data_IF_489000733039
#
_entry.id   IF_489000733039
#
_cell.length_a   1.000
_cell.length_b   1.000
_cell.length_c   1.000
_cell.angle_alpha   90.00
_cell.angle_beta   90.00
_cell.angle_gamma   90.00
#
_symmetry.space_group_name_H-M   'P 1'
#
loop_
_entity.id
_entity.type
_entity.pdbx_description
1 polymer ?
#
# COMPACT_ATOMS: atom_id res chain seq x y z
N UNK A 1 -20.43 -40.67 -15.75
CA UNK A 1 -19.83 -40.31 -14.72
C UNK A 1 -18.50 -39.42 -15.55
N UNK A 2 -18.81 -38.10 -14.86
CA UNK A 2 -17.63 -37.09 -15.72
C UNK A 2 -16.91 -36.54 -14.46
N UNK A 3 -15.72 -37.06 -14.49
CA UNK A 3 -14.41 -36.88 -13.79
C UNK A 3 -13.75 -35.58 -14.37
N UNK A 4 -13.93 -34.40 -13.95
CA UNK A 4 -13.49 -33.23 -13.27
C UNK A 4 -11.94 -33.04 -13.04
N UNK A 5 -11.05 -32.72 -13.73
CA UNK A 5 -9.50 -32.54 -13.25
C UNK A 5 -9.53 -31.46 -12.70
N UNK A 6 -8.94 -31.33 -11.35
CA UNK A 6 -8.68 -30.38 -10.15
C UNK A 6 -7.56 -29.83 -11.64
N UNK A 7 -7.64 -28.46 -11.51
CA UNK A 7 -6.18 -27.60 -11.79
C UNK A 7 -5.87 -27.24 -10.84
N UNK A 8 -4.62 -28.39 -10.34
CA UNK A 8 -3.81 -27.68 -9.33
C UNK A 8 -3.43 -26.15 -9.79
N UNK A 9 -4.31 -24.52 -9.18
CA UNK A 9 -3.70 -23.68 -9.17
C UNK A 9 -2.18 -24.12 -7.76
N UNK A 10 -0.98 -24.52 -8.11
CA UNK A 10 0.03 -24.08 -7.05
C UNK A 10 0.21 -22.96 -6.51
N UNK A 11 -0.80 -22.58 -5.89
CA UNK A 11 -0.53 -21.13 -4.94
C UNK A 11 0.37 -21.34 -4.11
N UNK A 12 1.53 -21.47 -3.88
CA UNK A 12 2.38 -21.09 -3.12
C UNK A 12 1.37 -20.23 -2.12
N UNK A 13 0.72 -20.67 -1.37
CA UNK A 13 -0.29 -20.38 -0.04
C UNK A 13 0.99 -20.75 1.17
N UNK A 14 1.55 -19.22 0.82
CA UNK A 14 2.60 -18.93 2.30
C UNK A 14 1.23 -19.97 3.17
N UNK A 15 1.74 -20.94 3.99
CA UNK A 15 0.48 -21.17 4.87
C UNK A 15 0.52 -20.06 6.56
N UNK A 16 -0.44 -19.18 5.86
CA UNK A 16 -1.15 -18.88 6.68
C UNK A 16 -1.26 -19.23 8.34
N UNK A 17 0.05 -19.86 8.93
CA UNK A 17 0.11 -20.20 10.07
C UNK A 17 -0.67 -19.56 11.18
N UNK A 18 -2.36 -19.51 11.49
CA UNK A 18 -2.56 -19.45 12.65
C UNK A 18 -1.82 -18.70 13.58
N UNK A 19 -0.94 -17.90 14.26
CA UNK A 19 -0.86 -17.24 15.41
C UNK A 19 -2.21 -16.58 16.05
N UNK A 20 -1.95 -17.34 17.13
CA UNK A 20 -3.71 -16.89 18.32
C UNK A 20 -3.56 -14.89 18.49
N UNK A 21 -4.77 -14.61 17.96
CA UNK A 21 -4.65 -13.17 17.98
C UNK A 21 -4.29 -12.60 16.97
N UNK A 22 -4.05 -12.86 15.81
CA UNK A 22 -3.38 -12.42 14.47
C UNK A 22 -4.48 -12.03 13.76
N UNK A 23 -5.10 -11.31 13.29
CA UNK A 23 -5.75 -11.45 12.16
C UNK A 23 -5.41 -12.01 11.09
N UNK A 24 -6.53 -12.75 10.27
CA UNK A 24 -6.28 -13.52 8.85
C UNK A 24 -5.72 -11.97 7.98
N UNK A 25 -4.76 -12.65 7.57
CA UNK A 25 -4.25 -12.27 6.35
C UNK A 25 -3.30 -11.03 6.74
N UNK A 26 -2.64 -10.70 7.54
CA UNK A 26 -1.19 -10.05 7.81
C UNK A 26 -0.27 -10.71 7.02
N UNK A 27 0.07 -9.64 6.24
CA UNK A 27 1.80 -9.99 5.88
C UNK A 27 2.25 -8.47 6.28
N UNK A 28 3.71 -9.39 6.84
CA UNK A 28 4.55 -7.99 7.71
C UNK A 28 6.20 -8.93 7.22
N UNK A 29 6.98 -7.78 6.42
CA UNK A 29 8.30 -8.56 5.49
C UNK A 29 9.08 -7.45 6.47
N UNK A 30 9.76 -8.09 6.99
CA UNK A 30 11.37 -7.83 7.63
C UNK A 30 12.66 -7.69 6.51
N UNK A 31 12.39 -6.78 6.06
CA UNK A 31 13.68 -6.32 5.04
C UNK A 31 15.22 -6.70 5.32
N UNK A 32 15.38 -7.45 4.50
CA UNK A 32 16.84 -7.62 4.69
C UNK A 32 17.58 -8.98 5.49
N UNK A 33 15.76 -9.52 6.19
CA UNK A 33 16.17 -10.53 7.41
C UNK A 33 16.64 -11.83 6.76
N UNK A 34 17.61 -12.25 7.04
CA UNK A 34 17.69 -13.85 6.59
C UNK A 34 16.85 -14.89 7.41
N UNK A 35 16.63 -15.50 6.09
CA UNK A 35 15.48 -16.33 6.26
C UNK A 35 15.46 -17.31 7.28
N UNK A 36 16.49 -17.32 7.96
CA UNK A 36 16.96 -18.67 9.34
C UNK A 36 16.09 -18.15 10.58
N UNK A 37 15.84 -16.53 10.23
CA UNK A 37 15.43 -15.60 11.47
C UNK A 37 14.05 -15.25 10.91
N UNK A 38 13.59 -15.89 10.30
CA UNK A 38 11.89 -15.50 9.68
C UNK A 38 11.27 -16.23 10.57
N UNK A 39 9.60 -15.66 11.15
CA UNK A 39 8.81 -15.37 12.25
C UNK A 39 9.21 -15.11 13.25
N UNK A 40 10.18 -13.90 13.40
CA UNK A 40 10.63 -13.19 14.67
C UNK A 40 9.05 -12.69 15.04
N UNK A 41 9.16 -12.41 16.15
CA UNK A 41 7.56 -11.55 16.70
C UNK A 41 7.97 -10.25 16.98
N UNK A 42 7.21 -9.12 16.70
CA UNK A 42 7.25 -8.04 17.26
C UNK A 42 6.70 -7.72 19.06
N UNK A 43 7.63 -7.46 19.87
CA UNK A 43 7.49 -7.77 21.33
C UNK A 43 6.30 -7.04 21.71
N UNK A 44 6.14 -5.87 20.98
CA UNK A 44 4.82 -5.19 21.61
C UNK A 44 3.27 -5.70 20.84
N UNK A 45 3.62 -5.64 19.49
CA UNK A 45 2.36 -5.87 18.81
C UNK A 45 2.20 -7.74 18.64
N UNK A 46 2.86 -8.56 19.28
CA UNK A 46 3.56 -9.95 18.87
C UNK A 46 2.87 -10.39 17.21
N UNK A 47 2.62 -9.35 16.73
CA UNK A 47 2.82 -9.73 15.54
C UNK A 47 4.17 -10.45 14.44
N UNK A 48 3.77 -11.53 13.82
CA UNK A 48 5.42 -12.22 13.35
C UNK A 48 5.57 -11.97 12.06
N UNK A 49 7.22 -11.07 11.89
CA UNK A 49 7.97 -10.44 10.42
C UNK A 49 8.52 -11.79 10.12
N UNK A 50 7.96 -12.02 8.66
CA UNK A 50 8.94 -12.91 7.58
C UNK A 50 10.03 -12.04 6.95
N UNK A 51 11.18 -13.24 6.58
CA UNK A 51 12.12 -12.66 5.34
C UNK A 51 11.14 -12.16 4.35
N UNK A 52 11.60 -10.87 3.35
CA UNK A 52 11.48 -10.40 2.05
C UNK A 52 11.68 -11.18 0.74
N UNK A 53 13.14 -12.42 1.04
CA UNK A 53 13.07 -13.05 0.12
C UNK A 53 12.20 -13.71 -1.00
N UNK A 54 10.96 -13.95 -0.51
CA UNK A 54 9.83 -14.51 -1.74
C UNK A 54 9.24 -13.52 -2.23
N UNK A 55 9.20 -12.44 -2.22
CA UNK A 55 8.46 -11.57 -2.40
C UNK A 55 9.20 -10.16 -3.76
N UNK A 56 10.50 -10.52 -3.52
CA UNK A 56 11.80 -9.28 -4.16
C UNK A 56 12.84 -10.44 -4.84
N UNK A 57 12.80 -9.78 -6.47
CA UNK A 57 14.01 -9.95 -7.09
C UNK A 57 15.04 -9.75 -6.80
N UNK A 58 15.87 -8.65 -6.18
CA UNK A 58 17.08 -8.37 -5.88
C UNK A 58 17.28 -7.25 -4.97
N UNK A 59 18.24 -6.38 -4.97
CA UNK A 59 19.10 -5.39 -4.05
C UNK A 59 19.56 -6.42 -2.97
N UNK A 60 20.11 -5.89 -2.22
CA UNK A 60 21.09 -6.02 -1.05
C UNK A 60 20.89 -6.23 0.29
N UNK A 61 21.06 -7.07 1.43
CA UNK A 61 20.59 -7.05 2.50
C UNK A 61 21.26 -6.55 3.55
N UNK A 62 20.89 -5.37 4.32
CA UNK A 62 21.92 -4.46 5.06
C UNK A 62 21.20 -5.01 6.74
N UNK A 63 22.12 -4.39 7.62
CA UNK A 63 22.01 -3.96 8.74
C UNK A 63 22.44 -2.43 9.06
N UNK A 64 21.50 -2.35 9.95
CA UNK A 64 21.45 -0.76 10.71
C UNK A 64 23.28 -0.29 11.83
N UNK A 65 23.79 0.45 11.27
CA UNK A 65 25.37 0.70 12.39
C UNK A 65 25.05 0.33 14.08
N UNK A 66 26.02 -0.30 14.18
CA UNK A 66 26.22 -0.64 15.62
C UNK A 66 25.92 0.23 16.80
N UNK A 67 26.05 1.64 16.58
CA UNK A 67 26.06 3.20 16.93
C UNK A 67 24.82 3.22 16.99
N UNK A 68 23.42 2.95 15.83
CA UNK A 68 22.27 3.03 15.59
C UNK A 68 21.44 2.16 16.06
N UNK A 69 21.69 1.04 16.48
CA UNK A 69 20.65 -0.24 17.02
C UNK A 69 19.43 0.80 18.10
N UNK A 70 20.36 1.29 18.85
CA UNK A 70 19.54 2.02 20.49
C UNK A 70 19.06 3.39 19.82
N UNK A 71 18.92 3.77 18.06
CA UNK A 71 18.22 4.60 18.10
C UNK A 71 16.59 4.63 17.67
N UNK A 72 16.11 3.22 17.71
CA UNK A 72 14.90 2.55 17.42
C UNK A 72 14.42 1.75 18.53
N UNK A 73 13.47 1.23 18.84
CA UNK A 73 12.60 0.51 19.80
C UNK A 73 12.40 -1.27 18.73
N UNK A 74 12.02 -0.37 17.87
CA UNK A 74 11.47 -1.82 16.76
C UNK A 74 12.43 -2.04 16.08
N UNK A 75 12.67 -3.39 16.47
CA UNK A 75 13.38 -4.11 15.98
C UNK A 75 13.43 -4.87 14.24
N UNK A 76 12.46 -4.54 14.11
CA UNK A 76 12.11 -4.89 12.60
C UNK A 76 12.40 -3.81 11.98
N UNK A 77 13.09 -2.29 12.23
CA UNK A 77 14.05 -1.43 11.98
C UNK A 77 15.42 -2.00 11.89
N UNK A 78 16.31 -2.50 12.82
CA UNK A 78 17.43 -2.68 12.44
C UNK A 78 18.03 -3.36 10.87
N UNK A 79 17.33 -4.12 10.37
CA UNK A 79 17.66 -4.74 8.96
C UNK A 79 16.30 -4.06 8.30
N UNK A 80 17.52 -4.08 7.08
CA UNK A 80 17.32 -3.04 5.88
C UNK A 80 17.34 -4.06 4.22
N UNK A 81 16.59 -4.23 2.92
CA UNK A 81 17.23 -3.97 1.85
C UNK A 81 17.18 -2.38 1.07
N UNK A 82 18.45 -2.95 0.71
CA UNK A 82 18.78 -1.52 -0.38
C UNK A 82 18.89 -2.15 -1.92
N UNK A 83 18.78 -1.08 -2.60
CA UNK A 83 18.87 -0.89 -3.65
C UNK A 83 19.79 -0.55 -4.85
N UNK A 84 21.42 -0.74 -4.82
CA UNK A 84 22.35 0.19 -5.15
C UNK A 84 22.19 0.49 -6.48
N UNK A 85 21.88 -1.23 -7.67
CA UNK A 85 21.25 -0.77 -8.65
C UNK A 85 19.86 -1.28 -9.30
N UNK A 86 19.30 -0.76 -10.27
CA UNK A 86 18.73 -1.24 -11.17
C UNK A 86 17.71 0.03 -10.71
N UNK A 87 16.56 0.22 -12.06
CA UNK A 87 16.16 1.62 -12.52
C UNK A 87 14.72 1.39 -11.30
N UNK A 88 14.26 0.12 -11.22
CA UNK A 88 12.19 -0.13 -10.52
C UNK A 88 12.98 -1.42 -9.82
N UNK A 89 12.73 -1.31 -8.62
CA UNK A 89 13.11 -1.98 -7.39
C UNK A 89 11.48 -2.34 -6.77
N UNK A 90 10.86 -3.59 -6.76
CA UNK A 90 9.16 -4.10 -6.76
C UNK A 90 9.25 -5.15 -5.75
N UNK A 91 8.60 -5.03 -4.27
CA UNK A 91 8.18 -6.16 -3.84
C UNK A 91 6.72 -6.35 -4.18
N UNK A 92 6.18 -7.37 -4.64
CA UNK A 92 5.53 -8.20 -5.20
C UNK A 92 4.14 -8.78 -4.25
N UNK A 93 3.21 -8.36 -3.80
CA UNK A 93 2.52 -8.25 -2.39
C UNK A 93 1.12 -9.28 -3.25
N UNK A 94 0.92 -10.49 -2.43
CA UNK A 94 0.06 -11.32 -2.82
C UNK A 94 -1.07 -10.81 -2.11
N UNK A 95 -2.57 -10.40 -2.99
CA UNK A 95 -3.64 -9.97 -2.62
C UNK A 95 -4.63 -10.74 -3.35
N UNK A 96 -6.03 -10.56 -3.10
CA UNK A 96 -7.37 -10.68 -3.86
C UNK A 96 -7.97 -9.90 -4.23
N UNK A 97 -8.09 -9.98 -5.70
CA UNK A 97 -8.45 -8.87 -6.78
C UNK A 97 -9.92 -8.74 -6.36
N UNK A 98 -10.39 -7.04 -6.01
CA UNK A 98 -11.99 -6.80 -5.53
C UNK A 98 -11.29 -6.64 -3.91
N UNK A 99 -10.34 -7.22 -3.15
CA UNK A 99 -9.94 -6.94 -1.82
C UNK A 99 -9.46 -5.49 -1.05
N UNK A 100 -9.76 -4.61 -0.27
CA UNK A 100 -9.36 -3.71 -0.11
C UNK A 100 -8.11 -4.03 1.17
N UNK A 101 -6.74 -3.05 1.11
CA UNK A 101 -5.85 -2.87 1.99
C UNK A 101 -5.24 -2.02 1.80
N UNK A 102 -4.53 -2.16 3.53
CA UNK A 102 -3.31 -1.19 3.33
C UNK A 102 -2.11 -1.62 3.39
N UNK A 103 -1.37 -0.88 2.58
CA UNK A 103 -0.15 -1.28 2.73
C UNK A 103 0.64 0.25 3.47
N UNK A 104 1.68 -0.31 3.96
CA UNK A 104 2.37 0.14 4.67
C UNK A 104 3.83 0.13 4.23
N UNK A 105 5.06 1.21 4.19
CA UNK A 105 6.58 0.91 3.96
C UNK A 105 7.26 1.92 4.90
N UNK A 106 8.52 1.39 5.44
CA UNK A 106 8.81 1.71 6.99
C UNK A 106 10.28 2.19 6.27
N UNK A 107 10.89 3.56 6.75
CA UNK A 107 11.82 3.57 6.10
C UNK A 107 13.20 4.10 7.47
N UNK A 108 14.01 3.20 7.92
CA UNK A 108 15.06 3.63 8.86
C UNK A 108 16.77 3.82 8.24
N UNK A 109 17.14 4.64 8.06
CA UNK A 109 18.32 4.09 7.25
C UNK A 109 19.41 3.54 8.17
N UNK A 110 19.31 4.28 9.42
CA UNK A 110 20.29 3.78 10.31
C UNK A 110 21.64 3.70 10.22
N UNK A 111 22.48 4.34 9.19
CA UNK A 111 23.95 4.57 8.63
C UNK A 111 24.15 3.30 8.30
N UNK A 112 23.40 2.41 7.97
CA UNK A 112 23.42 0.82 6.92
C UNK A 112 24.71 0.92 6.31
N UNK A 113 24.90 1.76 5.05
CA UNK A 113 26.45 2.41 4.24
C UNK A 113 27.34 3.00 4.79
N UNK A 114 27.43 3.39 6.30
CA UNK A 114 28.87 4.22 6.82
C UNK A 114 28.49 5.72 6.42
N UNK A 115 27.73 5.88 5.99
CA UNK A 115 27.52 7.56 5.70
C UNK A 115 26.43 8.19 7.12
N UNK A 116 27.32 9.46 7.27
CA UNK A 116 27.14 10.23 8.44
C UNK A 116 25.83 11.14 8.26
N UNK A 117 25.45 11.06 7.07
CA UNK A 117 23.89 12.31 6.47
C UNK A 117 24.16 11.82 5.55
N UNK A 118 22.59 12.04 4.73
CA UNK A 118 22.08 11.37 3.89
C UNK A 118 21.42 12.94 3.41
N UNK A 119 22.27 14.15 3.00
CA UNK A 119 21.81 15.49 2.70
C UNK A 119 21.41 15.61 1.38
N UNK A 120 20.60 14.57 1.05
CA UNK A 120 19.67 14.62 0.06
C UNK A 120 18.89 13.25 -0.33
N UNK A 121 18.97 12.55 0.82
CA UNK A 121 18.32 11.12 -0.13
C UNK A 121 16.87 11.12 -0.67
N UNK A 122 16.59 10.58 -1.21
CA UNK A 122 15.27 10.84 -2.14
C UNK A 122 15.00 9.75 -3.24
N UNK A 123 13.89 9.15 -2.81
CA UNK A 123 13.11 8.17 -3.95
C UNK A 123 11.96 8.40 -3.56
N UNK A 124 11.31 7.13 -5.10
CA UNK A 124 9.57 7.87 -5.52
C UNK A 124 9.08 6.33 -4.83
N UNK A 125 8.17 6.30 -4.35
CA UNK A 125 7.23 5.06 -4.44
C UNK A 125 6.01 5.36 -5.45
N UNK A 126 5.68 3.80 -5.94
CA UNK A 126 4.86 3.46 -6.57
C UNK A 126 4.19 2.48 -6.48
N UNK A 127 2.54 2.82 -6.53
CA UNK A 127 1.24 1.91 -6.03
C UNK A 127 1.33 1.29 -7.53
N UNK A 128 1.65 0.23 -7.93
CA UNK A 128 1.34 -0.72 -9.33
C UNK A 128 2.66 0.72 -10.23
N UNK A 129 1.70 0.84 -11.12
CA UNK A 129 2.49 1.92 -12.30
C UNK A 129 2.14 3.53 -11.80
N UNK A 130 1.27 3.67 -10.75
CA UNK A 130 0.95 4.95 -10.47
C UNK A 130 2.08 5.29 -9.18
N UNK A 131 2.50 6.97 -9.18
CA UNK A 131 3.26 7.28 -8.49
C UNK A 131 2.29 7.54 -6.98
N UNK A 132 3.20 6.92 -5.85
CA UNK A 132 2.37 7.15 -4.79
C UNK A 132 3.08 8.10 -3.64
N UNK A 133 4.34 8.28 -3.03
CA UNK A 133 5.11 8.94 -2.44
C UNK A 133 6.24 9.30 -2.82
N UNK A 134 7.06 9.82 -2.27
CA UNK A 134 8.75 10.05 -1.95
C UNK A 134 8.90 10.27 -0.83
N UNK A 135 9.59 9.28 -0.54
CA UNK A 135 10.12 9.62 0.31
C UNK A 135 11.89 10.33 0.59
N UNK A 136 11.74 11.40 1.68
CA UNK A 136 13.17 11.89 2.12
C UNK A 136 13.65 12.00 3.50
N UNK A 137 14.68 11.57 3.54
CA UNK A 137 15.26 11.53 4.77
C UNK A 137 16.38 12.49 4.74
N UNK A 138 16.28 13.30 5.87
CA UNK A 138 17.15 14.36 6.24
C UNK A 138 18.39 14.18 6.95
N UNK A 139 17.61 13.07 8.10
CA UNK A 139 18.81 12.53 9.14
C UNK A 139 19.03 10.77 8.82
N UNK A 140 19.84 10.77 8.80
CA UNK A 140 19.92 9.36 8.96
C UNK A 140 18.85 8.55 10.44
N UNK A 141 18.87 9.06 11.34
CA UNK A 141 18.31 8.48 12.18
C UNK A 141 16.99 9.03 12.04
N UNK A 142 16.02 9.33 11.10
CA UNK A 142 14.78 9.90 10.95
C UNK A 142 13.97 8.71 10.39
N UNK A 143 13.17 8.09 11.45
CA UNK A 143 11.94 7.50 10.81
C UNK A 143 10.81 7.96 9.98
N UNK A 144 10.67 7.08 8.99
CA UNK A 144 9.48 7.85 8.31
C UNK A 144 8.94 6.68 7.82
N UNK A 145 7.32 6.61 7.54
CA UNK A 145 6.68 5.73 6.84
C UNK A 145 5.57 6.30 6.00
N UNK A 146 5.35 5.54 4.88
CA UNK A 146 3.99 6.21 3.65
C UNK A 146 3.10 4.70 3.80
N UNK A 147 2.04 5.04 3.97
CA UNK A 147 0.80 4.00 3.76
C UNK A 147 -0.26 4.40 2.80
N UNK A 148 -0.36 3.65 1.84
CA UNK A 148 -1.69 3.65 0.72
C UNK A 148 -2.72 2.45 1.04
N UNK A 149 -3.74 3.17 0.88
CA UNK A 149 -5.09 2.71 0.98
C UNK A 149 -5.75 2.35 -0.60
N UNK A 150 -5.71 0.89 -1.00
CA UNK A 150 -6.23 0.30 -2.26
C UNK A 150 -7.07 -0.40 -2.30
N UNK A 151 -7.94 -1.05 -3.49
CA UNK A 151 -8.54 -1.78 -3.99
C UNK A 151 -7.68 -2.87 -4.76
N UNK A 152 -7.31 -4.02 -4.57
CA UNK A 152 -6.30 -4.64 -5.24
C UNK A 152 -6.95 -4.81 -6.84
N UNK A 153 -6.26 -4.91 -7.82
CA UNK A 153 -6.81 -4.49 -8.72
C UNK A 153 -6.43 -6.31 -10.20
N UNK A 154 -5.83 -7.29 -9.05
CA UNK A 154 -5.23 -8.55 -9.51
C UNK A 154 -4.94 -9.33 -8.45
N UNK A 155 -4.23 -10.10 -8.85
CA UNK A 155 -3.74 -11.11 -7.58
C UNK A 155 -2.30 -11.08 -7.47
N UNK A 156 -2.24 -10.25 -7.42
CA UNK A 156 -1.10 -9.57 -6.97
C UNK A 156 -0.53 -8.26 -7.06
N UNK A 157 -0.21 -7.51 -5.84
CA UNK A 157 -0.11 -5.75 -6.54
C UNK A 157 1.93 -5.67 -6.42
N UNK A 158 2.42 -4.82 -6.91
CA UNK A 158 3.84 -4.26 -6.79
C UNK A 158 3.51 -3.28 -6.52
N UNK A 159 4.57 -3.02 -5.50
CA UNK A 159 5.14 -1.56 -4.32
C UNK A 159 6.64 -1.78 -4.88
N UNK A 160 6.90 -0.54 -5.44
CA UNK A 160 8.08 -0.11 -6.35
C UNK A 160 8.43 1.40 -5.21
N UNK A 161 10.20 1.11 -5.47
CA UNK A 161 10.81 2.06 -5.25
C UNK A 161 12.11 2.30 -6.40
N UNK A 162 12.10 3.45 -6.77
CA UNK A 162 12.31 4.43 -8.23
C UNK A 162 13.42 5.54 -7.75
N UNK A 163 14.40 4.98 -8.17
CA UNK A 163 15.61 5.56 -7.69
C UNK A 163 15.90 6.87 -8.60
N UNK A 164 15.29 8.51 -7.84
CA UNK A 164 15.52 9.42 -8.28
C UNK A 164 17.12 10.04 -8.71
N UNK A 165 18.00 9.37 -8.67
CA UNK A 165 19.07 10.30 -8.62
C UNK A 165 19.80 10.60 -7.06
N UNK A 166 19.29 10.74 -6.08
CA UNK A 166 19.57 11.69 -5.29
C UNK A 166 20.20 10.90 -4.15
N UNK A 167 19.81 9.07 -4.28
CA UNK A 167 20.44 7.80 -3.26
C UNK A 167 20.00 6.70 -3.86
N UNK A 168 20.06 6.33 -2.60
CA UNK A 168 19.49 4.48 -2.93
C UNK A 168 18.60 4.20 -2.24
N UNK A 169 17.55 3.89 -2.93
CA UNK A 169 15.97 3.11 -2.46
C UNK A 169 16.67 2.28 -1.55
N UNK A 170 15.76 2.00 -0.51
CA UNK A 170 16.11 1.37 0.63
C UNK A 170 14.63 1.02 1.34
N UNK A 171 14.72 0.13 1.65
CA UNK A 171 12.83 -0.19 3.04
C UNK A 171 13.58 -1.27 3.81
N UNK A 172 12.96 -0.84 5.01
CA UNK A 172 13.01 -1.76 6.49
C UNK A 172 12.08 -2.66 6.53
N UNK A 173 11.02 -2.04 5.91
CA UNK A 173 9.61 -3.10 6.38
C UNK A 173 8.82 -2.64 5.31
N UNK A 174 7.83 -4.29 4.60
CA UNK A 174 6.42 -4.06 3.89
C UNK A 174 5.81 -4.45 4.14
N UNK A 175 4.40 -3.94 4.39
CA UNK A 175 3.69 -4.60 5.40
C UNK A 175 2.19 -4.24 4.13
N UNK A 176 1.09 -5.50 4.51
CA UNK A 176 0.04 -5.61 3.67
C UNK A 176 -1.27 -5.65 4.81
N UNK A 177 -2.27 -5.11 5.06
CA UNK A 177 -2.92 -5.07 5.99
C UNK A 177 -4.72 -5.29 5.27
N UNK A 178 -5.17 -6.38 5.26
CA UNK A 178 -6.86 -6.50 4.47
C UNK A 178 -7.73 -5.78 5.59
N UNK A 179 -8.04 -5.16 5.11
CA UNK A 179 -9.38 -4.36 5.82
C UNK A 179 -10.38 -4.45 5.27
N UNK A 180 -11.78 -4.25 6.06
CA UNK A 180 -13.13 -4.56 6.13
C UNK A 180 -13.56 -3.56 5.03
N UNK A 181 -14.46 -4.37 3.55
CA UNK A 181 -14.99 -3.70 2.50
C UNK A 181 -15.66 -2.20 2.87
N UNK A 182 -16.27 -1.64 4.24
CA UNK A 182 -16.98 -0.82 4.25
C UNK A 182 -16.35 0.12 4.51
N UNK A 183 -14.35 -0.11 5.06
CA UNK A 183 -13.82 1.24 5.51
C UNK A 183 -13.36 2.07 4.36
N UNK A 184 -13.43 3.09 4.08
CA UNK A 184 -13.05 4.16 3.03
C UNK A 184 -13.97 3.88 2.13
N UNK A 185 -15.36 4.13 2.23
CA UNK A 185 -16.60 3.36 0.96
C UNK A 185 -15.83 4.38 -0.41
N UNK A 186 -15.52 5.33 -0.52
CA UNK A 186 -14.83 5.54 -1.99
C UNK A 186 -13.91 5.46 -2.39
N UNK A 187 -13.07 4.12 -1.82
CA UNK A 187 -12.09 3.78 -2.51
C UNK A 187 -12.35 2.60 -3.02
N UNK A 188 -12.16 2.75 -4.28
CA UNK A 188 -12.57 2.10 -5.51
C UNK A 188 -11.03 1.06 -6.26
N UNK A 189 -11.32 0.67 -7.11
CA UNK A 189 -10.43 -0.61 -8.22
C UNK A 189 -9.48 0.49 -8.73
N UNK A 190 -9.98 1.83 -9.24
CA UNK A 190 -9.24 3.07 -10.29
C UNK A 190 -9.33 4.44 -9.21
N UNK A 191 -9.16 4.69 -7.67
CA UNK A 191 -9.05 5.09 -6.54
C UNK A 191 -8.22 4.98 -5.29
N UNK A 192 -7.12 5.22 -5.41
CA UNK A 192 -6.11 4.95 -4.18
C UNK A 192 -5.78 5.91 -3.52
N UNK A 193 -5.70 5.88 -2.42
CA UNK A 193 -5.22 7.01 -1.12
C UNK A 193 -4.14 7.03 -0.40
N UNK A 194 -2.97 8.07 -0.37
CA UNK A 194 -1.92 8.26 0.44
C UNK A 194 -2.51 8.74 1.54
N UNK A 195 -2.27 8.13 2.77
CA UNK A 195 -2.32 8.92 3.99
C UNK A 195 -1.07 10.03 4.02
N UNK A 196 -1.67 11.04 4.17
CA UNK A 196 -0.83 12.19 5.07
C UNK A 196 -0.95 12.40 6.20
N UNK A 197 -1.95 12.26 7.37
CA UNK A 197 -1.98 12.43 8.54
C UNK A 197 -3.38 11.30 9.28
N UNK A 198 -2.66 10.43 10.11
CA UNK A 198 -4.23 10.08 11.16
C UNK A 198 -3.57 10.22 12.65
N UNK A 199 -4.57 10.96 13.38
CA UNK A 199 -4.52 11.54 14.15
C UNK A 199 -5.41 11.51 15.04
N UNK A 200 -4.67 10.41 16.63
CA UNK A 200 -5.04 10.79 18.19
C UNK A 200 -5.23 12.04 18.90
N UNK A 201 -6.28 12.50 18.56
CA UNK A 201 -6.31 13.88 19.67
C UNK A 201 -6.38 13.87 20.97
N UNK A 202 -5.00 14.88 21.67
CA UNK A 202 -5.10 14.63 23.24
C UNK A 202 -4.81 13.00 23.56
N UNK A 203 -4.84 12.46 22.99
CA UNK A 203 -4.19 10.71 23.09
C UNK A 203 -3.31 9.97 22.84
N UNK A 204 -2.90 8.64 23.13
CA UNK A 204 -1.49 8.12 22.91
C UNK A 204 -1.00 7.72 21.31
N UNK A 205 0.26 7.43 20.84
CA UNK A 205 0.45 6.73 20.33
C UNK A 205 -0.48 5.07 19.93
N UNK A 206 -1.74 4.86 18.62
CA UNK A 206 -2.52 3.65 19.04
C UNK A 206 -2.39 2.58 17.72
N UNK A 207 -1.99 1.70 17.78
CA UNK A 207 -1.81 0.56 16.52
C UNK A 207 -2.36 -0.70 17.06
N UNK A 208 -2.40 -1.83 16.28
CA UNK A 208 -2.39 -3.27 16.60
C UNK A 208 -1.70 -3.66 18.24
N UNK A 209 -2.66 -4.32 19.32
CA UNK A 209 -4.24 -5.00 18.95
C UNK A 209 -5.12 -3.69 19.39
N UNK A 210 -5.37 -2.54 19.51
CA UNK A 210 -5.82 -2.18 20.05
C UNK A 210 -7.00 -1.64 18.43
N UNK A 211 -5.73 -1.21 17.54
CA UNK A 211 -6.45 -1.35 16.13
C UNK A 211 -5.78 -2.61 15.78
N UNK A 212 -7.63 -3.10 15.20
CA UNK A 212 -7.75 -4.50 14.58
C UNK A 212 -6.78 -4.50 12.87
N UNK A 213 -7.23 -3.15 12.22
CA UNK A 213 -6.45 -3.23 10.92
C UNK A 213 -4.91 -2.63 10.77
N UNK A 214 -4.63 -2.53 12.51
CA UNK A 214 -3.10 -2.05 12.08
C UNK A 214 -2.77 -0.96 11.69
N UNK A 215 -3.30 0.46 11.50
CA UNK A 215 -3.30 1.53 11.22
C UNK A 215 -2.68 2.48 12.52
N UNK A 216 -1.35 3.09 11.70
CA UNK A 216 -0.65 3.87 12.60
C UNK A 216 -2.06 5.41 13.12
N UNK A 217 -1.88 5.20 14.64
CA UNK A 217 -2.90 6.42 14.79
C UNK A 217 -2.03 7.61 15.67
N UNK A 218 -1.02 8.93 15.06
CA UNK A 218 -0.55 9.46 15.58
C UNK A 218 -1.03 10.14 16.95
N UNK A 219 0.07 10.58 18.22
CA UNK A 219 -0.92 10.98 19.16
C UNK A 219 -0.33 12.74 18.51
N UNK A 220 -1.28 13.11 18.88
CA UNK A 220 -1.63 15.09 18.73
C UNK A 220 -2.54 15.56 20.28
N UNK A 221 -0.96 17.41 20.15
CA UNK A 221 -1.19 17.73 21.60
C UNK A 221 -0.80 19.02 21.14
N UNK A 222 -1.72 19.84 21.84
CA UNK A 222 -0.67 21.55 21.70
C UNK A 222 -1.17 22.11 22.92
N UNK A 223 -0.21 23.06 22.82
CA UNK A 223 -0.41 24.55 23.95
C UNK A 223 -1.69 24.69 23.94
N UNK A 224 -2.20 25.23 22.88
CA UNK A 224 -3.57 25.80 22.39
C UNK A 224 -4.66 24.74 23.01
N UNK A 225 -4.57 23.69 23.21
CA UNK A 225 -5.75 22.67 23.46
C UNK A 225 -5.85 22.31 24.91
N UNK A 226 -7.71 22.10 25.23
CA UNK A 226 -7.86 21.34 26.71
C UNK A 226 -7.57 19.76 26.60
N UNK A 227 -6.70 18.64 26.94
CA UNK A 227 -6.93 17.37 26.74
C UNK A 227 -8.34 17.17 27.32
N UNK A 228 -9.12 16.20 26.72
CA UNK A 228 -10.37 15.48 27.44
C UNK A 228 -10.31 14.07 27.29
N UNK A 229 -10.60 14.04 28.54
CA UNK A 229 -10.08 11.85 28.33
C UNK A 229 -11.68 11.12 29.33
N UNK A 230 -11.85 10.15 28.83
CA UNK A 230 -13.01 9.38 29.49
C UNK A 230 -12.53 7.84 30.01
N UNK A 231 -13.42 7.36 30.76
CA UNK A 231 -12.75 6.19 30.80
C UNK A 231 -14.35 5.27 30.51
N UNK A 232 -15.30 5.92 30.57
CA UNK A 232 -17.03 5.74 30.48
C UNK A 232 -16.38 4.50 29.05
N UNK A 233 -17.65 3.86 28.84
CA UNK A 233 -18.28 2.64 27.62
C UNK A 233 -18.42 3.97 26.51
N UNK A 234 -17.98 3.31 25.16
CA UNK A 234 -18.29 4.38 24.27
C UNK A 234 -19.04 3.02 23.22
N UNK A 235 -20.12 3.73 22.99
CA UNK A 235 -21.21 3.07 21.86
C UNK A 235 -20.92 2.77 20.58
N UNK A 236 -19.98 1.59 19.92
CA UNK A 236 -19.95 1.42 18.63
C UNK A 236 -20.72 0.53 17.84
N UNK A 237 -21.61 0.80 17.46
CA UNK A 237 -22.03 -0.51 16.62
C UNK A 237 -21.53 -1.39 15.77
N UNK A 238 -21.97 -2.70 15.35
CA UNK A 238 -20.82 -3.84 14.64
C UNK A 238 -20.91 -3.53 13.22
N UNK A 239 -21.36 -2.48 12.53
CA UNK A 239 -21.36 -1.80 11.38
C UNK A 239 -20.60 -0.27 11.14
N UNK A 240 -20.22 0.31 12.86
CA UNK A 240 -19.80 1.67 12.72
C UNK A 240 -18.32 1.61 12.27
N UNK A 241 -17.54 3.13 12.06
CA UNK A 241 -16.21 3.26 11.44
C UNK A 241 -15.34 2.40 12.46
N UNK A 242 -14.70 1.55 12.21
CA UNK A 242 -13.73 0.55 13.00
C UNK A 242 -12.41 1.23 13.48
N UNK A 243 -12.68 2.62 14.45
CA UNK A 243 -11.89 3.37 14.97
C UNK A 243 -11.88 2.89 16.16
N UNK A 244 -10.52 2.82 16.74
CA UNK A 244 -10.21 2.05 18.14
C UNK A 244 -11.10 2.57 19.33
N UNK A 245 -11.40 2.31 20.31
CA UNK A 245 -11.57 2.41 21.36
C UNK A 245 -11.14 3.81 22.01
N UNK A 246 -10.02 3.18 22.19
CA UNK A 246 -8.65 4.20 22.88
C UNK A 246 -8.56 5.56 22.38
N UNK A 247 -8.64 5.66 21.05
CA UNK A 247 -8.75 6.66 20.11
C UNK A 247 -10.38 7.63 20.35
N UNK A 248 -11.24 6.94 20.48
CA UNK A 248 -12.17 7.79 20.78
C UNK A 248 -12.90 8.00 22.17
N UNK A 249 -11.67 7.72 23.34
CA UNK A 249 -11.72 7.96 24.57
C UNK A 249 -10.74 9.11 25.05
N UNK A 250 -10.30 9.55 23.99
CA UNK A 250 -9.34 11.21 23.99
C UNK A 250 -10.11 11.61 23.32
N UNK A 251 -9.96 13.15 23.39
CA UNK A 251 -10.24 14.20 22.36
C UNK A 251 -9.46 15.79 22.85
N UNK A 252 -9.74 16.38 22.08
CA UNK A 252 -9.06 17.89 22.52
C UNK A 252 -10.59 18.79 22.41
N UNK A 253 -10.44 19.81 22.92
CA UNK A 253 -11.27 20.86 23.29
C UNK A 253 -10.62 22.70 23.24
N UNK A 254 -10.92 23.47 22.77
CA UNK A 254 -10.85 24.65 22.93
C UNK A 254 -10.14 25.18 24.46
N UNK A 255 -9.05 25.88 24.99
CA UNK A 255 -9.27 26.80 25.99
C UNK A 255 -9.30 27.80 26.02
N UNK A 256 -9.54 28.91 27.47
CA UNK A 256 -9.87 29.98 27.80
C UNK A 256 -11.21 30.55 27.13
N UNK A 257 -12.25 29.35 27.40
CA UNK A 257 -13.61 29.94 26.25
C UNK A 257 -13.64 30.34 24.74
N UNK A 258 -12.37 29.96 24.28
CA UNK A 258 -11.79 30.89 22.88
C UNK A 258 -13.10 29.55 21.70
N UNK A 259 -14.00 29.98 21.31
CA UNK A 259 -15.27 29.55 20.76
C UNK A 259 -14.86 28.64 19.20
N UNK A 260 -13.59 29.04 19.07
CA UNK A 260 -12.97 28.03 17.43
C UNK A 260 -11.99 27.42 17.75
N UNK A 261 -11.99 26.24 17.36
CA UNK A 261 -10.94 25.00 17.41
C UNK A 261 -10.43 25.01 16.07
N UNK A 262 -9.17 25.35 16.28
CA UNK A 262 -8.41 24.68 15.15
C UNK A 262 -7.60 23.56 15.16
N UNK A 263 -8.39 22.38 14.53
CA UNK A 263 -7.85 20.42 14.52
C UNK A 263 -6.59 20.70 13.90
N UNK A 264 -6.25 21.46 12.66
CA UNK A 264 -4.91 21.57 12.04
C UNK A 264 -5.11 22.71 10.87
N UNK A 265 -3.61 22.73 10.54
CA UNK A 265 -3.65 23.61 9.35
C UNK A 265 -2.18 23.45 8.78
N UNK A 266 -2.03 23.11 7.46
CA UNK A 266 -0.92 22.07 7.04
C UNK A 266 -0.71 23.08 5.95
N UNK A 267 0.48 23.52 4.99
CA UNK A 267 0.85 23.80 3.53
C UNK A 267 1.10 22.72 2.53
N UNK A 268 0.79 22.59 1.49
CA UNK A 268 1.80 22.22 0.49
C UNK A 268 1.73 23.02 -0.77
N UNK A 269 3.06 22.56 -0.79
CA UNK A 269 3.94 23.01 -2.03
C UNK A 269 3.30 22.53 -3.84
N UNK A 270 2.92 21.02 -3.69
CA UNK A 270 2.54 20.85 -4.77
C UNK A 270 0.97 21.19 -5.40
N UNK A 271 0.97 22.01 -6.29
CA UNK A 271 -0.07 22.46 -7.29
C UNK A 271 -1.63 22.01 -6.80
N UNK A 272 -0.87 20.53 -7.52
CA UNK A 272 -2.21 19.79 -7.68
C UNK A 272 -2.80 18.91 -6.37
N UNK A 273 -2.01 19.12 -4.99
CA UNK A 273 -2.49 18.53 -4.19
C UNK A 273 -3.98 18.86 -3.71
N UNK A 274 -4.95 17.34 -3.51
CA UNK A 274 -6.23 16.80 -3.60
C UNK A 274 -6.36 16.00 -2.57
N UNK A 275 -7.16 16.87 -1.48
CA UNK A 275 -7.52 15.80 0.00
C UNK A 275 -8.89 15.37 0.22
N UNK A 276 -8.70 14.25 1.17
CA UNK A 276 -10.03 14.06 1.86
C UNK A 276 -9.89 13.66 3.39
N UNK A 277 -10.93 14.00 4.25
CA UNK A 277 -10.69 14.15 5.49
C UNK A 277 -11.87 12.61 5.84
N UNK A 278 -11.68 12.22 6.94
CA UNK A 278 -12.41 12.04 7.85
C UNK A 278 -12.37 12.68 9.57
N UNK A 279 -13.36 13.14 10.31
CA UNK A 279 -13.22 13.69 11.56
C UNK A 279 -13.98 12.78 12.41
N UNK A 280 -13.78 12.12 13.16
CA UNK A 280 -14.34 11.08 14.19
C UNK A 280 -14.41 12.06 15.88
N UNK A 281 -15.97 11.85 15.90
CA UNK A 281 -16.26 12.62 17.31
C UNK A 281 -17.03 11.62 17.89
N UNK A 282 -16.92 11.76 19.18
CA UNK A 282 -17.42 11.02 20.19
C UNK A 282 -17.64 12.32 21.84
N UNK A 283 -18.77 12.27 22.01
CA UNK A 283 -19.05 13.70 23.58
C UNK A 283 -18.56 12.65 24.15
N UNK A 284 -17.41 12.71 25.13
CA UNK A 284 -17.13 11.99 26.20
C UNK A 284 -17.10 13.05 27.21
N UNK A 285 -17.67 14.75 27.43
CA UNK A 285 -17.83 14.80 28.90
C UNK A 285 -19.56 14.32 29.73
N UNK A 286 -20.23 15.25 28.95
CA UNK A 286 -21.86 14.77 29.37
C UNK A 286 -22.97 15.33 28.51
N UNK A 287 -24.30 15.50 29.06
CA UNK A 287 -25.42 15.15 27.72
C UNK A 287 -25.95 16.94 27.63
N UNK A 288 -24.93 17.77 28.31
CA UNK A 288 -25.12 19.19 27.84
C UNK A 288 -24.97 19.29 26.06
N UNK A 289 -25.56 20.65 25.63
CA UNK A 289 -25.42 20.62 24.30
C UNK A 289 -24.34 21.12 23.58
N UNK A 290 -23.47 20.46 22.75
CA UNK A 290 -22.33 20.96 22.18
C UNK A 290 -22.96 20.69 20.71
N UNK A 291 -22.59 22.51 20.26
CA UNK A 291 -23.15 22.08 18.84
C UNK A 291 -22.09 23.46 17.77
N UNK A 292 -21.44 23.12 17.10
CA UNK A 292 -20.45 23.67 16.17
C UNK A 292 -20.86 23.54 14.78
N UNK A 293 -20.52 24.63 13.99
CA UNK A 293 -20.22 24.56 12.37
C UNK A 293 -18.74 24.03 11.98
N UNK A 294 -18.52 23.65 10.91
CA UNK A 294 -17.13 22.69 10.24
C UNK A 294 -16.90 23.79 9.31
N UNK A 295 -16.02 24.12 9.32
CA UNK A 295 -15.29 25.05 8.15
C UNK A 295 -14.11 24.14 7.70
N UNK A 296 -13.79 24.14 6.32
CA UNK A 296 -12.79 23.40 5.60
C UNK A 296 -12.28 24.61 5.10
N UNK A 297 -10.82 25.26 4.92
CA UNK A 297 -10.24 26.34 4.10
C UNK A 297 -11.22 26.97 4.19
N UNK A 298 -11.43 27.61 5.32
CA UNK A 298 -12.54 28.81 5.40
C UNK A 298 -13.69 29.10 5.06
N UNK A 299 -13.93 27.56 4.33
CA UNK A 299 -15.40 27.63 3.56
C UNK A 299 -16.19 26.74 4.76
N UNK A 300 -17.68 27.04 4.55
CA UNK A 300 -18.66 26.32 6.00
C UNK A 300 -19.04 25.19 5.05
N UNK A 301 -18.62 24.24 5.62
CA UNK A 301 -18.96 22.73 5.00
C UNK A 301 -19.89 22.26 5.26
N UNK A 302 -20.47 22.03 7.03
CA UNK A 302 -21.08 21.64 7.58
C UNK A 302 -21.97 23.04 8.80
N UNK A 303 -23.19 22.97 8.94
CA UNK A 303 -23.80 23.76 9.79
C UNK A 303 -24.69 22.87 11.09
N UNK A 304 -24.33 23.75 12.45
CA UNK A 304 -24.98 23.09 13.69
C UNK A 304 -24.87 21.33 13.95
N UNK A 305 -23.96 20.93 13.87
CA UNK A 305 -23.09 19.63 14.06
C UNK A 305 -23.44 19.65 15.59
N UNK A 306 -23.62 18.58 16.45
CA UNK A 306 -23.81 17.75 17.38
C UNK A 306 -23.61 16.65 17.14
N UNK A 307 -22.29 15.88 18.04
CA UNK A 307 -22.03 15.07 18.57
C UNK A 307 -22.86 14.12 19.70
N UNK A 308 -22.84 12.88 18.82
CA UNK A 308 -23.47 12.17 20.51
C UNK A 308 -22.88 11.83 21.40
N UNK A 309 -23.31 11.76 22.47
CA UNK A 309 -22.49 11.95 23.71
C UNK A 309 -22.48 9.86 23.78
N UNK A 310 -21.34 9.82 24.12
CA UNK A 310 -20.75 8.16 24.21
C UNK A 310 -21.27 7.42 23.14
N UNK A 311 -21.39 7.75 21.87
CA UNK A 311 -21.27 7.37 20.66
C UNK A 311 -20.79 7.82 19.90
N UNK A 312 -20.23 6.91 18.46
CA UNK A 312 -19.09 7.00 17.55
C UNK A 312 -20.45 7.98 16.45
N UNK A 313 -19.74 9.06 16.10
CA UNK A 313 -19.72 9.35 14.63
C UNK A 313 -19.00 10.00 14.36
N UNK A 314 -18.98 10.32 12.35
CA UNK A 314 -17.77 11.13 12.09
C UNK A 314 -18.88 12.00 10.70
N UNK A 315 -17.65 12.57 10.41
CA UNK A 315 -17.71 13.29 9.24
C UNK A 315 -16.68 13.13 7.97
N UNK A 316 -16.90 13.10 6.64
CA UNK A 316 -16.21 12.71 5.85
C UNK A 316 -16.47 13.49 4.34
N UNK A 317 -15.14 13.42 3.37
CA UNK A 317 -15.59 14.24 2.44
C UNK A 317 -15.36 13.32 1.23
N UNK A 318 -16.70 12.84 0.59
CA UNK A 318 -16.37 12.41 -0.41
C UNK A 318 -15.97 12.87 -1.95
N UNK A 319 -15.86 13.86 -2.03
CA UNK A 319 -15.09 14.51 -3.19
C UNK A 319 -13.77 15.14 -3.08
N UNK A 320 -12.99 14.99 -3.46
CA UNK A 320 -11.75 15.69 -3.67
C UNK A 320 -11.50 17.51 -3.01
N UNK A 321 -11.22 17.35 -2.04
CA UNK A 321 -11.08 19.09 -1.93
C UNK A 321 -9.36 19.60 -1.74
N UNK A 322 -9.91 20.86 -2.43
CA UNK A 322 -8.29 21.55 -2.98
C UNK A 322 -8.43 22.79 -2.46
N UNK A 323 -7.32 23.87 -2.32
CA UNK A 323 -6.98 25.08 -2.08
C UNK A 323 -6.07 25.71 -3.71
N UNK A 324 -6.33 27.00 -4.07
CA UNK A 324 -5.79 27.49 -4.72
C UNK A 324 -4.20 28.37 -3.99
N UNK A 325 -4.27 28.50 -3.09
CA UNK A 325 -2.63 29.07 -1.90
C UNK A 325 -1.94 27.69 -1.27
N UNK A 326 -2.57 26.65 -1.79
CA UNK A 326 -1.72 25.64 -1.21
C UNK A 326 -1.71 25.26 0.36
N UNK A 327 -2.47 26.19 1.01
CA UNK A 327 -2.81 26.30 2.40
C UNK A 327 -3.99 25.79 2.58
N UNK A 328 -4.19 24.32 3.75
CA UNK A 328 -5.13 23.66 4.19
C UNK A 328 -5.69 24.16 5.36
N UNK A 329 -6.73 24.03 6.47
CA UNK A 329 -7.43 24.07 7.65
C UNK A 329 -8.85 23.46 7.98
N UNK A 330 -8.69 23.06 9.03
CA UNK A 330 -10.18 22.34 9.48
C UNK A 330 -10.48 23.36 10.50
N UNK A 331 -11.21 23.70 10.92
CA UNK A 331 -11.86 24.44 12.18
C UNK A 331 -13.15 24.42 12.88
N UNK A 332 -13.70 24.15 13.93
CA UNK A 332 -14.45 24.22 14.51
C UNK A 332 -15.06 25.16 15.05
N UNK A 333 -16.35 25.78 14.92
CA UNK A 333 -17.21 27.49 15.35
C UNK A 333 -17.92 26.65 16.14
N UNK A 334 -18.01 27.17 17.57
CA UNK A 334 -19.04 26.96 18.67
C UNK A 334 -20.11 27.63 18.14
N UNK A 335 -21.41 27.25 18.04
CA UNK A 335 -22.67 27.63 17.75
C UNK A 335 -22.88 28.86 18.69
N UNK A 336 -24.21 30.10 19.01
CA UNK A 336 -24.35 30.60 20.04
C UNK A 336 -25.61 29.84 21.27
N UNK A 337 -25.76 28.89 20.70
CA UNK A 337 -26.74 28.16 21.36
C UNK A 337 -25.77 26.84 22.35
N UNK A 338 -24.95 26.91 21.76
CA UNK A 338 -23.78 25.43 22.35
C UNK A 338 -23.13 25.75 24.08
N UNK A 339 -23.45 25.05 24.51
CA UNK A 339 -23.25 24.93 26.09
C UNK A 339 -22.02 24.99 26.45
N UNK A 340 -21.31 23.63 25.67
CA UNK A 340 -20.22 23.08 25.55
C UNK A 340 -18.81 23.81 24.28
N UNK A 341 -17.52 23.77 24.21
CA UNK A 341 -16.67 24.03 23.16
C UNK A 341 -16.49 22.97 22.57
N UNK A 342 -16.62 23.67 21.49
CA UNK A 342 -16.04 22.20 20.59
C UNK A 342 -15.33 21.36 20.58
N UNK A 343 -15.26 20.07 20.00
CA UNK A 343 -13.98 18.98 20.71
C UNK A 343 -14.05 18.38 18.86
N UNK A 344 -12.77 17.61 19.13
CA UNK A 344 -12.56 16.37 18.26
C UNK A 344 -12.00 15.27 18.79
N UNK A 345 -12.06 14.41 18.42
CA UNK A 345 -11.19 12.42 19.06
C UNK A 345 -10.24 12.29 17.62
N UNK A 346 -10.52 12.16 17.02
CA UNK A 346 -9.64 11.75 15.92
C UNK A 346 -10.27 12.43 14.83
N UNK A 347 -8.82 12.77 13.60
CA UNK A 347 -9.11 12.99 12.32
C UNK A 347 -7.87 12.41 11.29
N UNK A 348 -8.74 12.04 9.96
CA UNK A 348 -7.59 12.07 8.83
C UNK A 348 -7.83 12.30 7.95
N UNK A 349 -6.24 12.43 7.10
CA UNK A 349 -6.51 13.10 5.68
C UNK A 349 -5.59 12.23 4.89
N UNK A 350 -5.86 12.28 3.97
CA UNK A 350 -5.54 11.44 2.75
C UNK A 350 -5.59 12.25 1.47
N UNK A 351 -4.42 11.99 0.77
CA UNK A 351 -4.09 12.55 -0.76
C UNK A 351 -4.64 11.68 -1.63
N UNK A 352 -4.59 11.85 -2.98
CA UNK A 352 -5.05 11.43 -4.32
C UNK A 352 -3.64 10.54 -4.52
N UNK A 353 -4.05 9.15 -4.80
CA UNK A 353 -2.63 8.60 -5.68
C UNK A 353 -3.51 8.71 -6.90
N UNK A 354 -3.41 9.23 -8.13
CA UNK A 354 -4.29 9.44 -9.14
C UNK A 354 -4.02 7.80 -10.13
N UNK A 355 -4.59 7.45 -11.03
CA UNK A 355 -4.85 6.03 -11.43
C UNK A 355 -4.77 6.60 -13.07
N UNK A 356 -3.94 7.75 -13.42
CA UNK A 356 -3.98 8.24 -14.82
C UNK A 356 -2.68 7.50 -15.64
N UNK A 357 -1.96 6.83 -15.09
CA UNK A 357 -0.94 6.46 -15.85
C UNK A 357 -1.37 4.64 -16.66
N UNK A 358 -0.85 4.32 -17.55
CA UNK A 358 -1.33 3.17 -18.12
C UNK A 358 -0.86 2.23 -17.46
N UNK A 359 -1.28 0.19 -17.61
CA UNK A 359 -1.47 -0.49 -16.81
C UNK A 359 -1.42 -1.50 -18.31
N UNK A 360 -0.82 -2.77 -17.79
CA UNK A 360 -1.04 -4.34 -18.22
C UNK A 360 -2.20 -4.66 -18.19
N UNK A 361 -3.65 -5.14 -19.12
CA UNK A 361 -4.22 -5.67 -18.48
C UNK A 361 -4.22 -7.08 -17.19
N UNK A 362 -5.17 -6.98 -16.23
CA UNK A 362 -5.37 -7.96 -15.22
C UNK A 362 -4.78 -9.14 -15.60
N UNK A 363 -5.46 -9.52 -16.40
CA UNK A 363 -5.42 -11.33 -16.95
C UNK A 363 -3.63 -11.29 -17.33
N UNK A 364 -3.49 -10.31 -18.16
CA UNK A 364 -1.71 -10.65 -18.99
C UNK A 364 -0.94 -10.48 -17.71
N UNK A 365 -1.36 -9.56 -16.70
CA UNK A 365 -0.42 -9.43 -15.30
C UNK A 365 -0.32 -10.97 -14.39
N UNK A 366 -2.03 -11.52 -13.92
CA UNK A 366 -1.72 -12.24 -13.44
C UNK A 366 -0.85 -13.68 -13.98
N UNK A 367 -1.21 -13.66 -15.65
CA UNK A 367 -0.67 -15.15 -16.33
C UNK A 367 0.64 -14.94 -16.34
N UNK A 368 1.27 -13.28 -16.21
CA UNK A 368 2.86 -13.03 -16.62
C UNK A 368 3.49 -13.80 -15.19
N UNK A 369 2.71 -13.36 -14.09
CA UNK A 369 3.29 -13.22 -12.67
C UNK A 369 3.19 -15.40 -12.63
N UNK A 370 2.11 -15.70 -13.10
CA UNK A 370 1.95 -17.51 -13.10
C UNK A 370 3.21 -18.17 -13.71
N UNK A 371 3.95 -17.84 -14.84
CA UNK A 371 4.84 -17.85 -16.10
C UNK A 371 5.92 -17.76 -15.34
N UNK A 372 6.48 -16.49 -14.13
CA UNK A 372 7.26 -16.23 -13.87
C UNK A 372 7.62 -16.78 -12.82
N UNK A 373 6.71 -17.60 -11.81
CA UNK A 373 6.87 -17.79 -10.46
C UNK A 373 7.16 -19.76 -10.86
N UNK A 374 6.06 -20.12 -12.37
CA UNK A 374 6.51 -21.65 -12.54
C UNK A 374 7.70 -22.08 -12.96
N UNK A 375 8.78 -20.72 -13.72
CA UNK A 375 10.22 -21.03 -14.32
C UNK A 375 10.80 -20.27 -13.55
N UNK A 376 10.47 -19.78 -12.59
CA UNK A 376 11.54 -19.09 -11.97
C UNK A 376 12.32 -17.97 -12.27
N UNK A 377 11.68 -17.55 -13.73
CA UNK A 377 12.30 -16.15 -14.32
C UNK A 377 13.23 -15.42 -13.48
N UNK A 378 14.35 -15.28 -14.03
CA UNK A 378 15.24 -14.10 -12.67
C UNK A 378 15.84 -13.02 -14.25
N UNK A 379 14.90 -11.72 -14.51
CA UNK A 379 15.28 -11.06 -15.61
C UNK A 379 15.02 -9.95 -14.97
N UNK A 380 14.49 -8.48 -15.43
CA UNK A 380 14.27 -7.03 -15.03
C UNK A 380 12.70 -7.43 -14.64
N UNK A 381 11.97 -8.52 -14.29
CA UNK A 381 10.38 -9.23 -14.57
C UNK A 381 10.11 -8.10 -13.25
N UNK A 382 10.16 -7.35 -12.75
CA UNK A 382 9.75 -6.31 -11.32
C UNK A 382 8.53 -5.46 -11.93
N UNK A 383 7.09 -5.20 -11.20
CA UNK A 383 6.40 -4.24 -11.14
C UNK A 383 5.52 -4.88 -12.70
N UNK A 384 4.61 -3.41 -13.54
CA UNK A 384 3.86 -3.81 -14.57
C UNK A 384 4.76 -3.81 -15.47
N UNK A 385 4.39 -5.43 -16.34
CA UNK A 385 4.94 -5.93 -17.21
C UNK A 385 5.32 -4.91 -18.83
N UNK A 386 4.46 -4.05 -18.69
CA UNK A 386 4.40 -2.81 -19.91
C UNK A 386 4.76 -1.95 -19.53
N UNK A 387 4.27 -1.41 -18.31
CA UNK A 387 4.17 0.24 -17.86
C UNK A 387 5.01 0.57 -16.75
N UNK A 388 5.66 1.77 -16.92
CA UNK A 388 6.10 2.99 -17.82
C UNK A 388 6.98 1.75 -18.66
N UNK A 389 7.24 2.35 -20.17
CA UNK A 389 7.46 1.76 -21.14
C UNK A 389 9.02 1.80 -20.83
N UNK A 390 9.93 2.76 -20.44
CA UNK A 390 11.20 2.68 -19.87
C UNK A 390 11.52 1.46 -19.02
N UNK A 391 10.49 0.84 -18.29
CA UNK A 391 10.91 -0.58 -17.25
C UNK A 391 10.16 -1.33 -17.83
N UNK A 392 9.73 -1.55 -19.02
CA UNK A 392 8.91 -2.82 -19.64
C UNK A 392 10.05 -4.14 -19.48
N UNK A 393 9.47 -4.83 -19.19
CA UNK A 393 10.03 -6.02 -19.02
C UNK A 393 10.61 -6.87 -20.30
N UNK A 394 11.82 -7.30 -20.00
CA UNK A 394 12.67 -7.19 -21.01
C UNK A 394 12.46 -8.97 -21.49
N UNK A 395 11.54 -9.17 -22.82
CA UNK A 395 11.16 -9.55 -24.13
C UNK A 395 9.88 -9.51 -23.98
N UNK A 396 9.14 -8.68 -23.46
CA UNK A 396 7.93 -8.31 -23.33
C UNK A 396 7.49 -7.04 -24.29
N UNK A 397 6.58 -7.40 -25.29
CA UNK A 397 6.15 -6.39 -25.95
C UNK A 397 4.32 -6.20 -26.21
N UNK A 398 3.71 -5.22 -25.84
CA UNK A 398 2.63 -5.01 -25.73
C UNK A 398 1.92 -4.13 -26.67
N UNK A 399 0.33 -4.12 -26.88
CA UNK A 399 -0.34 -3.58 -27.90
C UNK A 399 -0.20 -2.37 -27.73
N UNK A 400 -0.95 -1.62 -28.56
CA UNK A 400 -1.58 0.29 -28.77
C UNK A 400 -2.23 0.03 -27.32
N UNK A 401 -2.27 1.11 -26.71
CA UNK A 401 -2.77 1.52 -25.54
C UNK A 401 -4.78 1.46 -25.53
N UNK A 402 -5.75 0.78 -25.39
CA UNK A 402 -7.02 0.83 -25.29
C UNK A 402 -7.94 1.31 -23.68
N UNK A 403 -8.30 2.86 -23.86
CA UNK A 403 -9.06 2.73 -22.42
C UNK A 403 -7.93 2.55 -21.40
N UNK A 404 -6.94 3.13 -21.76
CA UNK A 404 -5.74 3.05 -20.49
C UNK A 404 -5.07 1.49 -20.09
N UNK A 405 -5.34 0.21 -20.88
CA UNK A 405 -5.00 -0.88 -20.53
C UNK A 405 -4.27 -1.19 -22.07
N UNK A 406 -3.15 -1.93 -21.88
CA UNK A 406 -2.62 -2.62 -22.82
C UNK A 406 -2.42 -4.33 -22.37
N UNK A 407 -2.65 -5.38 -24.00
CA UNK A 407 -2.38 -6.72 -24.00
C UNK A 407 -0.92 -6.54 -24.17
N UNK A 408 -0.59 -8.06 -24.20
CA UNK A 408 1.28 -8.73 -24.06
C UNK A 408 0.57 -9.47 -25.65
N UNK A 409 1.45 -8.86 -26.21
CA UNK A 409 1.37 -9.64 -27.80
C UNK A 409 2.20 -10.03 -28.47
N UNK A 410 4.02 -10.02 -27.37
CA UNK A 410 4.81 -10.68 -28.13
C UNK A 410 5.83 -11.03 -26.78
N UNK A 411 5.85 -12.30 -26.27
CA UNK A 411 6.98 -13.27 -24.91
C UNK A 411 8.07 -13.67 -25.62
N UNK A 412 9.18 -13.41 -25.53
CA UNK A 412 10.95 -13.56 -25.68
C UNK A 412 10.94 -14.35 -24.67
N UNK A 413 11.16 -15.28 -24.53
CA UNK A 413 11.76 -16.07 -23.12
C UNK A 413 13.12 -17.43 -23.98
N UNK A 414 13.23 -16.51 -24.87
CA UNK A 414 14.48 -17.40 -25.44
C UNK A 414 15.49 -17.02 -24.87
N UNK A 415 16.82 -18.52 -24.63
CA UNK A 415 17.63 -18.78 -23.87
C UNK A 415 17.88 -18.13 -22.37
N UNK A 416 16.74 -18.54 -21.70
CA UNK A 416 16.15 -18.53 -20.15
C UNK A 416 16.23 -19.34 -19.38
N UNK A 417 17.18 -20.25 -19.85
CA UNK A 417 17.27 -21.08 -18.85
C UNK A 417 16.06 -22.00 -18.42
N UNK A 418 15.25 -22.02 -19.05
CA UNK A 418 13.69 -22.58 -18.93
C UNK A 418 14.14 -23.93 -18.58
N UNK A 419 13.02 -24.86 -17.88
CA UNK A 419 13.02 -26.22 -17.76
C UNK A 419 11.79 -27.03 -17.28
N UNK A 420 11.31 -28.29 -17.73
CA UNK A 420 10.10 -28.79 -17.25
C UNK A 420 8.90 -28.47 -18.86
N UNK A 421 7.92 -28.68 -18.64
CA UNK A 421 6.97 -29.01 -19.81
C UNK A 421 6.65 -27.33 -20.18
N UNK A 422 6.39 -27.38 -21.60
CA UNK A 422 5.85 -26.03 -21.66
C UNK A 422 4.39 -26.16 -21.29
N UNK A 423 4.33 -24.59 -20.63
CA UNK A 423 2.82 -24.26 -19.33
C UNK A 423 1.78 -23.78 -20.41
N UNK A 424 0.91 -24.36 -19.84
CA UNK A 424 -0.85 -23.80 -20.28
C UNK A 424 -0.96 -22.48 -20.05
N UNK A 425 -0.64 -21.66 -18.82
CA UNK A 425 -0.88 -20.83 -19.17
C UNK A 425 -0.19 -19.38 -20.49
N UNK A 426 0.59 -20.15 -21.08
CA UNK A 426 0.49 -19.41 -22.49
C UNK A 426 -0.57 -18.88 -23.28
N UNK A 427 -1.79 -19.84 -23.01
CA UNK A 427 -2.64 -19.80 -23.63
C UNK A 427 -3.50 -18.76 -23.00
N UNK A 428 -3.39 -18.28 -21.84
CA UNK A 428 -4.46 -17.24 -21.55
C UNK A 428 -3.79 -15.64 -22.08
N UNK A 429 -2.58 -15.74 -22.65
CA UNK A 429 -2.48 -14.41 -23.22
C UNK A 429 -2.95 -14.52 -24.67
N UNK A 430 -4.86 -14.24 -24.78
CA UNK A 430 -5.13 -14.60 -25.69
C UNK A 430 -4.90 -13.50 -26.98
N UNK A 431 -4.04 -12.04 -26.31
CA UNK A 431 -3.81 -11.42 -27.81
C UNK A 431 -2.44 -11.74 -28.58
N UNK A 432 -1.26 -12.79 -27.57
CA UNK A 432 -0.29 -13.15 -27.91
C UNK A 432 -0.11 -13.72 -29.55
N UNK A 433 0.91 -12.77 -30.32
CA UNK A 433 1.45 -12.76 -31.49
C UNK A 433 2.19 -13.82 -31.57
N UNK A 434 3.59 -13.58 -30.75
CA UNK A 434 4.40 -14.37 -30.66
C UNK A 434 4.83 -14.99 -29.57
N UNK A 435 5.37 -15.55 -29.63
CA UNK A 435 6.06 -17.00 -28.00
C UNK A 435 7.25 -17.50 -28.63
N UNK A 436 8.80 -16.89 -27.99
CA UNK A 436 9.69 -17.62 -28.09
C UNK A 436 10.23 -18.56 -26.98
N UNK A 437 10.04 -19.40 -27.27
CA UNK A 437 10.70 -20.10 -26.29
C UNK A 437 12.32 -20.76 -26.80
N UNK A 438 12.51 -20.56 -27.69
CA UNK A 438 14.09 -21.16 -28.38
C UNK A 438 15.18 -21.37 -27.45
N UNK A 439 15.92 -22.20 -27.36
CA UNK A 439 17.35 -22.16 -26.75
C UNK A 439 16.94 -22.41 -25.19
N UNK A 440 16.20 -23.25 -24.69
CA UNK A 440 15.68 -23.45 -23.91
C UNK A 440 15.99 -24.81 -23.27
N UNK A 441 15.92 -25.65 -22.48
CA UNK A 441 15.70 -26.94 -21.58
C UNK A 441 14.46 -27.47 -21.53
N UNK A 442 13.77 -26.83 -21.88
CA UNK A 442 11.70 -27.33 -21.97
C UNK A 442 11.39 -29.03 -22.48
N UNK A 443 11.08 -29.54 -22.17
CA UNK A 443 10.70 -30.87 -22.70
C UNK A 443 9.50 -31.17 -22.66
N UNK A 444 8.92 -32.10 -23.81
CA UNK A 444 7.75 -32.80 -24.02
C UNK A 444 6.68 -31.74 -25.18
N UNK A 445 6.28 -31.96 -25.30
CA UNK A 445 5.11 -31.75 -26.75
C UNK A 445 4.53 -30.36 -26.25
N UNK A 446 4.55 -28.91 -27.56
CA UNK A 446 3.34 -27.77 -27.15
C UNK A 446 2.31 -27.91 -27.21
N UNK A 447 1.53 -27.76 -25.89
CA UNK A 447 0.31 -27.93 -26.12
C UNK A 447 -0.62 -27.45 -26.92
N UNK A 448 -1.25 -28.35 -27.35
CA UNK A 448 -1.91 -28.03 -28.59
C UNK A 448 -3.22 -27.00 -28.59
N UNK A 449 -3.69 -26.65 -27.17
CA UNK A 449 -4.49 -25.53 -26.78
C UNK A 449 -4.06 -24.40 -27.49
N UNK A 450 -2.54 -23.86 -27.03
CA UNK A 450 -1.57 -22.99 -27.42
C UNK A 450 -1.60 -22.81 -29.12
N UNK A 451 -1.38 -23.59 -29.60
CA UNK A 451 -1.79 -23.49 -31.43
C UNK A 451 -3.17 -23.39 -31.49
N UNK A 452 -3.92 -24.10 -31.21
CA UNK A 452 -5.38 -23.59 -31.65
C UNK A 452 -6.30 -22.67 -30.47
N UNK A 453 -6.07 -21.49 -30.12
CA UNK A 453 -6.93 -20.76 -29.42
C UNK A 453 -5.91 -19.23 -30.51
N UNK A 454 -4.74 -19.56 -30.57
CA UNK A 454 -4.67 -18.33 -31.14
C UNK A 454 -4.49 -18.31 -33.07
N UNK A 455 -5.42 -18.85 -33.16
CA UNK A 455 -5.03 -19.36 -34.74
C UNK A 455 -5.34 -18.67 -35.89
N UNK A 456 -5.17 -17.60 -35.71
CA UNK A 456 -4.74 -16.43 -37.10
C UNK A 456 -3.42 -15.85 -37.09
N UNK A 457 -2.67 -15.68 -36.06
CA UNK A 457 -1.72 -15.33 -36.39
C UNK A 457 -0.71 -15.47 -34.91
N UNK A 458 -0.58 -16.36 -34.12
CA UNK A 458 0.51 -16.70 -33.36
C UNK A 458 1.91 -17.93 -33.98
N UNK A 459 2.74 -17.39 -33.57
CA UNK A 459 4.08 -17.90 -34.31
C UNK A 459 4.71 -18.49 -32.58
N UNK A 460 4.91 -19.71 -32.47
CA UNK A 460 5.79 -20.31 -31.38
C UNK A 460 7.04 -20.47 -32.51
N UNK A 461 8.00 -20.60 -31.23
CA UNK A 461 9.16 -21.21 -31.97
C UNK A 461 10.33 -22.02 -30.47
N UNK A 462 10.33 -22.93 -30.93
CA UNK A 462 10.75 -24.01 -29.73
C UNK A 462 12.01 -24.67 -29.79
N UNK A 463 12.20 -25.56 -31.00
CA UNK A 463 13.60 -26.07 -31.27
C UNK A 463 14.52 -25.51 -32.22
N UNK A 464 13.53 -25.46 -33.65
CA UNK A 464 14.09 -23.91 -34.85
C UNK A 464 13.47 -23.13 -34.14
N UNK A 465 14.14 -22.02 -34.71
CA UNK A 465 13.15 -20.56 -35.12
C UNK A 465 12.67 -20.70 -36.68
N UNK A 466 12.21 -21.96 -36.52
CA UNK A 466 10.25 -22.32 -37.20
C UNK A 466 9.49 -22.41 -36.45
N UNK A 467 8.47 -22.01 -37.24
CA UNK A 467 6.75 -21.65 -36.53
C UNK A 467 6.05 -23.10 -36.13
N UNK A 468 5.91 -23.97 -34.59
CA UNK A 468 5.89 -24.92 -34.66
C UNK A 468 4.40 -24.73 -34.74
N UNK A 469 3.29 -23.96 -34.57
CA UNK A 469 1.79 -24.10 -34.78
C UNK A 469 1.43 -24.24 -36.19
N UNK A 470 2.49 -24.19 -37.44
CA UNK A 470 2.41 -24.60 -38.44
C UNK A 470 2.77 -26.13 -38.86
N UNK A 471 3.12 -27.08 -37.63
CA UNK A 471 3.35 -28.25 -38.34
C UNK A 471 3.12 -29.19 -37.37
N UNK A 472 1.61 -28.66 -36.62
CA UNK A 472 0.88 -29.82 -35.58
C UNK A 472 -0.48 -29.74 -36.73
#
# INVERSE_FOLDING_TARGET
MVLFPFLGAFVLAATAVHVAGQQEGFLSIDCGLDARFSRRKDTYTNIAYISDSPYVDGGENHRVAADQESSTNDVSLLTLRSFPSGLRNCYTLPTESGAKYLVRMEFFHGRYDGKSSPLSLQFDLHLGTNYWDTVTLQDTTDDWWSEAIFVAWSSWVPVCLLNTGTGTPFVNTVELRPLGASLYPDVTIDESISMYRRANMGGNFTLFPDDPYDRYWGSETSSSWANLSTKKHIQQDDNSVAVPVLVLQAAVSTINNVIVLNVGTWRVYKRSFEFKFFLHFTDIQNTQLRRFDLYVNDEQWLQTYSPPYLDISYIYSSAWNKTTDGKYNITLAASPTSVLLPMINAYEVYNNIPHDTPRTSTKDFDTMMAIKLEYGVKKNWMGDPCFPAKYRWNGVNCSDLTNNITRIISLDLSNSNLTGLVSDNFTLLTELQLLDLSRNNLNGPIPYSLCKRNARSLVVRYESEEDMCKKQ
#
